data_IF_380440191547
#
_entry.id   IF_380440191547
#
_cell.length_a   1.000
_cell.length_b   1.000
_cell.length_c   1.000
_cell.angle_alpha   90.00
_cell.angle_beta   90.00
_cell.angle_gamma   90.00
#
_symmetry.space_group_name_H-M   'P 1'
#
loop_
_entity.id
_entity.type
_entity.pdbx_description
1 polymer ?
#
# COMPACT_ATOMS: atom_id res chain seq x y z
N UNK A 1 10.98 6.44 22.43
CA UNK A 1 11.62 7.16 21.41
C UNK A 1 12.86 6.08 20.71
N UNK A 2 12.15 5.76 20.05
CA UNK A 2 13.10 4.42 19.20
C UNK A 2 14.26 3.90 18.39
N UNK A 3 15.20 3.86 18.99
CA UNK A 3 16.41 4.17 18.34
C UNK A 3 16.47 3.84 16.50
N UNK A 4 16.76 4.64 15.86
CA UNK A 4 16.86 4.98 14.46
C UNK A 4 17.92 3.62 13.53
N UNK A 5 18.61 2.66 14.20
CA UNK A 5 19.38 2.11 14.01
C UNK A 5 19.31 0.46 13.75
N UNK A 6 18.15 -0.05 14.18
CA UNK A 6 17.88 -1.64 14.22
C UNK A 6 17.69 -2.24 12.96
N UNK A 7 17.27 -1.30 11.62
CA UNK A 7 16.64 -1.70 10.38
C UNK A 7 18.08 -1.22 9.18
N UNK A 8 18.76 -0.73 9.55
CA UNK A 8 20.03 0.06 8.61
C UNK A 8 20.62 -1.26 7.59
N UNK A 9 20.88 -2.10 8.33
CA UNK A 9 20.94 -3.63 7.21
C UNK A 9 19.68 -4.40 6.60
N UNK A 10 18.15 -3.73 6.28
CA UNK A 10 17.13 -3.56 5.26
C UNK A 10 17.82 -3.17 4.47
N UNK A 11 19.13 -3.88 3.78
CA UNK A 11 19.63 -2.90 2.57
C UNK A 11 19.02 -1.82 1.46
N UNK A 12 19.90 -1.36 0.96
CA UNK A 12 19.88 0.05 0.33
C UNK A 12 19.13 -0.40 -1.58
N UNK A 13 17.80 -1.22 -1.23
CA UNK A 13 17.05 -1.06 -2.37
C UNK A 13 15.54 -0.63 -1.67
N UNK A 14 15.55 0.58 -2.81
CA UNK A 14 14.11 0.97 -2.67
C UNK A 14 13.25 0.37 -3.14
N UNK A 15 13.10 -0.61 -3.00
CA UNK A 15 11.96 -1.63 -3.85
C UNK A 15 11.15 -2.23 -2.26
N UNK A 16 11.86 -2.59 -1.11
CA UNK A 16 11.63 -3.79 -0.20
C UNK A 16 10.19 -2.25 0.90
N UNK A 17 9.08 -2.80 0.50
CA UNK A 17 8.05 -2.06 1.67
C UNK A 17 8.02 -2.98 2.43
N UNK A 18 7.98 -2.51 3.93
CA UNK A 18 8.51 -3.42 4.86
C UNK A 18 7.25 -2.87 5.97
N UNK A 19 5.95 -3.18 6.72
CA UNK A 19 5.60 -3.06 7.49
C UNK A 19 5.99 -3.67 9.18
N UNK A 20 5.76 -2.78 9.84
CA UNK A 20 6.37 -3.35 11.33
C UNK A 20 5.05 -3.05 12.60
N UNK A 21 5.51 -3.95 13.43
CA UNK A 21 4.21 -4.68 14.29
C UNK A 21 5.46 -3.68 15.75
N UNK A 22 4.89 -3.05 16.94
CA UNK A 22 4.55 -2.90 17.67
C UNK A 22 4.27 -3.57 19.20
N UNK A 23 4.93 -4.36 19.74
CA UNK A 23 4.17 -4.86 21.04
C UNK A 23 4.54 -3.79 22.17
N UNK A 24 3.09 -3.26 22.47
CA UNK A 24 2.63 -2.65 23.73
C UNK A 24 3.01 -2.77 24.78
N UNK A 25 3.51 -4.29 25.20
CA UNK A 25 4.00 -4.51 26.62
C UNK A 25 5.47 -4.28 26.73
N UNK A 26 6.25 -4.78 25.94
CA UNK A 26 7.47 -4.40 25.98
C UNK A 26 8.53 -3.33 24.92
N UNK A 27 7.20 -2.73 24.42
CA UNK A 27 7.76 -1.27 23.24
C UNK A 27 8.61 -1.86 22.35
N UNK A 28 8.73 -3.03 21.87
CA UNK A 28 9.52 -3.79 20.64
C UNK A 28 9.18 -3.64 19.44
N UNK A 29 9.65 -3.14 18.78
CA UNK A 29 9.51 -3.23 17.10
C UNK A 29 10.40 -4.22 16.56
N UNK A 30 9.11 -4.79 15.73
CA UNK A 30 9.79 -5.93 14.81
C UNK A 30 8.95 -6.24 13.22
N UNK A 31 9.68 -6.30 12.04
CA UNK A 31 8.88 -6.59 10.60
C UNK A 31 8.10 -7.43 11.38
N UNK A 32 6.56 -7.10 10.67
CA UNK A 32 5.54 -7.67 10.33
C UNK A 32 5.27 -7.97 9.11
N UNK A 33 5.50 -7.56 8.36
CA UNK A 33 5.00 -7.61 7.03
C UNK A 33 5.98 -7.09 5.80
N UNK A 34 6.56 -7.93 5.27
CA UNK A 34 7.86 -7.93 4.08
C UNK A 34 7.71 -7.82 2.73
N UNK A 35 8.50 -7.03 1.89
CA UNK A 35 8.10 -7.02 0.36
C UNK A 35 6.91 -7.12 -0.47
N UNK A 36 6.03 -6.04 0.79
CA UNK A 36 4.19 -5.78 -0.18
C UNK A 36 4.54 -5.26 -1.37
N UNK A 37 3.70 -5.80 -2.76
CA UNK A 37 3.76 -5.60 -3.46
C UNK A 37 2.81 -4.02 -3.74
N UNK A 38 2.91 -3.19 -3.08
CA UNK A 38 2.52 -1.72 -3.67
C UNK A 38 2.78 -0.93 -1.83
N UNK A 39 2.68 -0.41 -1.66
CA UNK A 39 2.07 1.44 -1.16
C UNK A 39 1.12 1.10 0.22
N UNK A 40 1.28 0.29 1.09
CA UNK A 40 0.23 -0.06 2.19
C UNK A 40 -0.52 1.36 2.87
N UNK A 41 -1.97 1.31 2.31
CA UNK A 41 -2.67 2.24 3.34
C UNK A 41 -3.04 1.77 4.81
N UNK A 42 -4.42 1.71 4.59
CA UNK A 42 -5.01 1.68 6.05
C UNK A 42 -5.16 0.27 5.91
N UNK A 43 -4.91 -0.68 7.25
CA UNK A 43 -5.03 -1.75 7.83
C UNK A 43 -6.20 -2.15 8.76
N UNK A 44 -7.25 -2.90 8.33
CA UNK A 44 -8.91 -3.41 9.04
C UNK A 44 -8.39 -4.91 9.37
N UNK A 45 -9.27 -5.08 10.10
CA UNK A 45 -9.77 -6.87 10.83
C UNK A 45 -10.66 -7.35 9.38
N UNK A 46 -9.74 -9.17 8.95
CA UNK A 46 -11.16 -9.64 8.60
C UNK A 46 -10.85 -10.74 9.06
N UNK A 47 -11.80 -12.07 8.41
CA UNK A 47 -12.54 -12.38 9.15
C UNK A 47 -11.58 -13.87 9.74
N UNK A 48 -11.12 -14.57 10.67
CA UNK A 48 -10.63 -15.13 11.10
C UNK A 48 -8.75 -15.01 11.32
N UNK A 49 -8.93 -13.96 12.06
CA UNK A 49 -7.30 -13.46 12.60
C UNK A 49 -6.25 -12.75 11.47
N UNK A 50 -6.88 -12.37 10.16
CA UNK A 50 -6.76 -11.71 9.31
C UNK A 50 -6.72 -9.97 9.52
N UNK A 51 -6.02 -9.95 8.44
CA UNK A 51 -5.83 -8.52 8.46
C UNK A 51 -5.66 -7.78 6.98
N UNK A 52 -6.92 -6.92 6.45
CA UNK A 52 -6.98 -6.48 5.34
C UNK A 52 -5.98 -5.18 5.11
N UNK A 53 -5.36 -5.08 4.24
CA UNK A 53 -4.46 -3.90 3.74
C UNK A 53 -4.79 -3.96 2.55
N UNK A 54 -5.25 -2.03 2.19
CA UNK A 54 -5.30 -1.29 1.02
C UNK A 54 -4.21 -1.07 0.56
N UNK A 55 -3.85 -0.83 -0.71
CA UNK A 55 -3.06 -0.33 -1.61
C UNK A 55 -2.97 0.70 -2.63
N UNK A 56 -2.24 2.10 -1.49
CA UNK A 56 -2.71 3.15 -2.14
C UNK A 56 -2.02 3.26 -3.83
N UNK A 57 -0.90 2.46 -3.69
CA UNK A 57 -0.22 1.71 -5.16
C UNK A 57 -0.19 0.46 -5.69
N UNK A 58 0.09 -0.19 -6.82
CA UNK A 58 0.85 -1.55 -6.59
C UNK A 58 1.94 -1.29 -7.47
N UNK A 59 2.83 -1.85 -6.87
CA UNK A 59 4.13 -1.97 -7.38
C UNK A 59 4.21 -3.47 -8.86
N UNK A 60 4.52 -3.44 -9.43
CA UNK A 60 4.37 -4.72 -10.59
C UNK A 60 6.00 -4.42 -11.59
N UNK A 61 6.32 -5.63 -11.68
CA UNK A 61 7.74 -5.54 -12.87
C UNK A 61 7.79 -5.04 -14.38
N UNK A 62 6.78 -5.18 -14.62
CA UNK A 62 5.69 -5.11 -15.65
C UNK A 62 5.34 -3.10 -16.06
N UNK A 63 5.25 -2.75 -15.08
CA UNK A 63 5.01 -1.49 -15.76
C UNK A 63 5.68 -0.48 -14.20
N UNK A 64 7.09 0.11 -14.34
CA UNK A 64 7.57 0.14 -13.10
C UNK A 64 7.15 2.07 -12.99
N UNK A 65 6.69 2.40 -11.47
CA UNK A 65 6.29 3.67 -11.15
C UNK A 65 7.37 5.00 -11.18
N UNK A 66 7.30 5.86 -12.17
CA UNK A 66 8.14 6.89 -12.10
C UNK A 66 8.53 7.58 -10.54
N UNK A 67 7.49 7.11 -9.51
CA UNK A 67 7.90 7.63 -8.12
C UNK A 67 8.99 6.70 -7.63
N UNK A 68 9.04 5.59 -7.86
CA UNK A 68 9.85 4.66 -7.34
C UNK A 68 11.62 4.92 -8.38
N UNK A 69 11.23 5.33 -9.68
CA UNK A 69 12.30 5.03 -10.43
C UNK A 69 12.96 6.49 -9.91
N UNK A 70 12.26 7.92 -8.95
CA UNK A 70 13.25 8.90 -8.60
C UNK A 70 13.60 8.73 -6.72
N UNK A 71 12.69 7.67 -6.21
CA UNK A 71 13.24 7.12 -4.91
C UNK A 71 14.63 7.74 -4.65
N UNK A 72 15.61 6.97 -5.61
CA UNK A 72 17.07 7.12 -5.28
C UNK A 72 18.00 8.40 -5.58
N UNK A 73 16.70 9.38 -6.06
CA UNK A 73 17.52 10.87 -6.50
C UNK A 73 16.80 11.92 -5.68
N UNK A 74 17.39 12.31 -4.31
CA UNK A 74 17.09 13.38 -3.75
C UNK A 74 16.87 14.67 -4.18
N UNK A 75 17.64 15.20 -5.54
CA UNK A 75 17.66 16.18 -6.15
C UNK A 75 16.67 16.56 -7.21
N UNK A 76 16.20 15.03 -7.36
CA UNK A 76 15.02 14.92 -8.50
C UNK A 76 14.05 15.31 -7.64
N UNK A 77 13.56 14.67 -6.74
CA UNK A 77 12.91 14.84 -5.75
C UNK A 77 12.43 16.14 -5.53
N UNK A 78 13.36 16.81 -5.29
CA UNK A 78 13.45 18.12 -4.74
C UNK A 78 12.96 18.81 -5.58
N UNK A 79 13.40 18.70 -6.81
CA UNK A 79 12.82 19.65 -8.06
C UNK A 79 11.69 19.36 -8.31
N UNK A 80 10.86 17.96 -8.30
CA UNK A 80 9.73 17.85 -8.76
C UNK A 80 8.93 18.41 -7.47
N UNK A 81 8.82 18.53 -6.72
CA UNK A 81 8.08 19.06 -5.24
C UNK A 81 8.02 20.55 -4.91
N UNK A 82 9.16 20.86 -5.65
CA UNK A 82 9.62 22.60 -6.31
C UNK A 82 9.02 23.31 -7.05
N UNK A 83 8.93 22.74 -8.15
CA UNK A 83 7.83 22.54 -8.88
C UNK A 83 6.60 22.30 -9.70
N UNK A 84 5.64 21.49 -8.81
CA UNK A 84 5.00 20.92 -9.16
C UNK A 84 3.93 21.23 -8.08
N UNK A 85 2.88 22.32 -8.33
CA UNK A 85 2.00 22.87 -7.43
C UNK A 85 1.21 21.09 -6.39
N UNK A 86 0.86 21.85 -5.26
CA UNK A 86 0.86 20.86 -4.26
C UNK A 86 -0.68 20.01 -4.89
N UNK A 87 -1.73 20.88 -5.52
CA UNK A 87 -3.06 19.89 -5.86
C UNK A 87 -3.23 19.06 -7.05
N UNK A 88 -1.71 19.62 -8.09
CA UNK A 88 -1.58 18.66 -9.00
C UNK A 88 -1.00 17.41 -8.85
N UNK A 89 -0.12 17.20 -7.82
CA UNK A 89 -0.04 16.18 -7.15
C UNK A 89 -0.97 15.11 -7.18
N UNK A 90 -2.21 15.26 -5.90
CA UNK A 90 -2.91 14.23 -6.37
C UNK A 90 -3.74 14.09 -7.22
N UNK A 91 -4.27 15.18 -8.34
CA UNK A 91 -4.93 15.11 -9.31
C UNK A 91 -4.35 14.38 -10.59
N UNK A 92 -3.19 14.47 -10.40
CA UNK A 92 -2.13 13.82 -11.65
C UNK A 92 -1.24 12.75 -11.24
N UNK A 93 -1.90 12.02 -10.07
CA UNK A 93 -0.43 10.75 -9.50
C UNK A 93 -1.17 9.62 -10.20
N UNK A 94 -2.23 9.25 -10.95
CA UNK A 94 -2.38 8.36 -11.27
C UNK A 94 -1.79 8.42 -13.04
N UNK A 95 -1.10 9.12 -13.37
CA UNK A 95 -0.43 8.82 -14.73
C UNK A 95 0.81 8.97 -14.46
N UNK A 96 1.48 9.11 -13.37
CA UNK A 96 3.05 8.86 -13.19
C UNK A 96 3.21 7.25 -12.46
N UNK A 97 1.76 6.40 -12.46
CA UNK A 97 1.93 5.23 -11.37
C UNK A 97 1.35 4.34 -12.43
N UNK A 98 1.30 3.01 -12.93
CA UNK A 98 0.38 2.02 -13.36
C UNK A 98 -1.20 1.91 -12.94
N UNK A 99 -2.09 2.01 -13.96
CA UNK A 99 -3.26 1.34 -13.54
C UNK A 99 -3.67 -0.06 -13.33
N UNK A 100 -3.49 0.11 -11.49
CA UNK A 100 -3.46 -1.26 -11.21
C UNK A 100 -4.10 -0.97 -9.50
N UNK A 101 -5.14 -1.57 -8.95
CA UNK A 101 -5.51 -1.56 -7.97
C UNK A 101 -5.67 -2.78 -7.00
N UNK A 102 -4.84 -2.97 -5.87
CA UNK A 102 -5.16 -4.56 -5.33
C UNK A 102 -5.58 -4.47 -3.68
N UNK A 103 -5.67 -4.92 -3.26
CA UNK A 103 -5.93 -5.55 -1.85
C UNK A 103 -5.18 -6.48 -1.53
N UNK A 104 -4.44 -6.33 -0.36
CA UNK A 104 -3.81 -8.34 0.57
C UNK A 104 -4.30 -8.42 1.58
N UNK A 105 -5.03 -9.40 2.14
CA UNK A 105 -4.87 -10.24 3.14
C UNK A 105 -3.54 -10.54 3.78
N UNK A 106 -3.75 -10.41 4.78
CA UNK A 106 -2.18 -10.86 5.89
C UNK A 106 -3.00 -11.50 7.31
N UNK A 107 -1.91 -12.82 7.29
CA UNK A 107 -2.22 -13.38 8.71
C UNK A 107 -2.21 -13.12 9.45
N UNK A 108 -2.17 -13.38 10.65
CA UNK A 108 -2.03 -12.93 12.22
C UNK A 108 -0.31 -13.16 12.10
N UNK A 109 0.41 -13.37 11.53
CA UNK A 109 1.98 -13.57 11.43
C UNK A 109 2.47 -12.78 10.33
N UNK A 110 1.62 -11.74 9.61
CA UNK A 110 2.05 -10.85 8.57
C UNK A 110 2.44 -11.65 6.88
N UNK A 111 1.92 -13.06 6.67
CA UNK A 111 2.24 -13.40 5.40
C UNK A 111 0.68 -13.12 4.42
N UNK A 112 1.28 -12.92 3.27
CA UNK A 112 -0.03 -12.80 2.53
C UNK A 112 -1.00 -14.12 2.03
N UNK A 113 -1.88 -13.79 2.70
CA UNK A 113 -3.18 -15.02 2.48
C UNK A 113 -3.76 -14.88 1.55
N UNK A 114 -4.30 -13.65 1.13
CA UNK A 114 -5.01 -13.77 -0.38
C UNK A 114 -4.71 -12.63 -0.77
N UNK A 115 -5.01 -12.19 -2.41
CA UNK A 115 -4.92 -10.68 -2.47
C UNK A 115 -5.98 -10.34 -3.77
N UNK A 116 -6.48 -9.95 -3.91
CA UNK A 116 -7.85 -9.48 -4.74
C UNK A 116 -7.11 -7.94 -5.77
N UNK A 117 -7.81 -8.37 -7.15
CA UNK A 117 -6.47 -7.28 -8.18
C UNK A 117 -7.59 -6.86 -8.85
N UNK A 118 -7.65 -5.52 -9.65
CA UNK A 118 -8.50 -5.00 -10.68
C UNK A 118 -6.86 -4.40 -11.55
N UNK A 119 -6.37 -5.10 -12.38
CA UNK A 119 -5.07 -5.05 -13.37
C UNK A 119 -5.68 -3.60 -14.10
N UNK A 120 -6.90 -3.30 -14.63
CA UNK A 120 -6.35 -2.40 -15.55
C UNK A 120 -7.01 -1.26 -14.81
N UNK A 121 -7.62 -1.11 -13.28
CA UNK A 121 -7.70 0.21 -12.24
C UNK A 121 -9.33 0.72 -13.40
N UNK A 122 -9.94 -0.50 -13.35
CA UNK A 122 -11.51 0.41 -13.75
C UNK A 122 -12.08 0.77 -13.12
N UNK A 123 -12.71 -0.66 -12.43
CA UNK A 123 -13.78 -0.77 -11.23
C UNK A 123 -12.68 0.28 -10.06
N UNK A 124 -11.80 -0.12 -9.92
CA UNK A 124 -11.18 0.72 -8.66
C UNK A 124 -9.72 1.53 -8.80
N UNK A 125 -9.33 2.63 -8.34
CA UNK A 125 -8.12 3.08 -7.98
C UNK A 125 -7.91 3.41 -7.27
N UNK A 126 -6.52 3.30 -6.56
CA UNK A 126 -5.38 3.37 -5.24
C UNK A 126 -6.15 3.22 -4.44
N UNK A 127 -6.40 1.80 -3.75
CA UNK A 127 -7.50 1.25 -2.83
C UNK A 127 -6.79 1.97 -1.03
N UNK A 128 -7.40 2.66 -0.73
CA UNK A 128 -6.92 3.64 0.78
C UNK A 128 -7.58 2.34 1.77
N UNK A 129 -8.57 1.52 1.59
CA UNK A 129 -9.19 0.90 2.46
C UNK A 129 -9.92 0.38 1.85
N UNK A 130 -9.88 -1.06 2.79
CA UNK A 130 -10.65 -1.98 2.89
C UNK A 130 -11.35 -2.42 3.91
N UNK A 131 -12.94 -2.74 4.03
CA UNK A 131 -13.48 -2.65 5.39
C UNK A 131 -14.87 -4.44 4.90
N UNK A 132 -14.30 -5.32 5.55
CA UNK A 132 -15.17 -6.65 5.46
C UNK A 132 -16.44 -5.99 6.49
N UNK A 133 -17.44 -6.69 5.72
CA UNK A 133 -19.27 -6.76 6.43
C UNK A 133 -19.94 -7.92 6.09
N UNK A 134 -19.59 -8.80 6.78
CA UNK A 134 -20.43 -9.93 6.31
C UNK A 134 -19.84 -10.87 5.54
N UNK A 135 -20.83 -11.04 3.98
CA UNK A 135 -20.00 -11.82 2.70
C UNK A 135 -19.57 -10.47 2.08
N UNK A 136 -19.74 -9.20 2.70
CA UNK A 136 -18.92 -8.14 1.45
C UNK A 136 -17.36 -7.80 2.01
N UNK A 137 -17.04 -7.14 0.93
CA UNK A 137 -15.43 -6.21 1.34
C UNK A 137 -16.54 -4.94 0.34
N UNK A 138 -16.18 -3.76 1.37
CA UNK A 138 -16.10 -2.32 1.01
C UNK A 138 -14.91 -1.94 0.68
N UNK A 139 -14.95 -0.86 -0.39
CA UNK A 139 -13.47 -0.27 -0.70
C UNK A 139 -13.42 1.11 -1.00
N UNK A 140 -13.04 1.42 -0.44
CA UNK A 140 -12.49 2.99 -0.53
C UNK A 140 -10.82 3.54 -1.10
N UNK A 141 -11.10 4.53 -2.00
CA UNK A 141 -9.99 5.64 -2.73
C UNK A 141 -10.11 6.99 -2.16
N UNK A 142 -9.38 7.56 -2.31
CA UNK A 142 -9.01 9.01 -2.66
C UNK A 142 -9.43 9.89 -4.15
N UNK A 143 -9.53 8.93 -5.07
CA UNK A 143 -9.56 9.27 -6.68
C UNK A 143 -11.50 8.95 -6.75
N UNK A 144 -11.97 7.86 -6.44
CA UNK A 144 -13.20 7.21 -6.62
C UNK A 144 -14.20 8.05 -6.11
N UNK A 145 -15.30 8.42 -6.96
CA UNK A 145 -16.67 9.22 -6.40
C UNK A 145 -17.39 8.40 -6.07
N UNK A 146 -17.26 6.82 -5.81
CA UNK A 146 -18.29 5.77 -4.93
C UNK A 146 -17.31 5.38 -4.21
N UNK A 147 -17.77 4.16 -3.48
CA UNK A 147 -17.80 3.14 -2.24
C UNK A 147 -17.81 1.83 -3.81
N UNK A 148 -16.78 1.05 -3.63
CA UNK A 148 -17.05 -0.18 -4.67
C UNK A 148 -17.37 -1.42 -3.51
N UNK A 149 -17.91 -2.21 -4.34
CA UNK A 149 -18.98 -3.27 -3.04
C UNK A 149 -18.40 -4.47 -3.53
N UNK A 150 -17.56 -5.92 -3.02
CA UNK A 150 -17.56 -6.84 -3.70
C UNK A 150 -18.06 -7.96 -2.71
N UNK A 151 -19.13 -8.84 -3.44
CA UNK A 151 -19.23 -10.42 -2.61
C UNK A 151 -18.44 -11.60 -2.56
N UNK A 152 -17.41 -11.81 -1.26
CA UNK A 152 -17.13 -12.89 -1.13
C UNK A 152 -17.71 -14.00 -1.32
N UNK A 153 -17.29 -14.87 -2.88
CA UNK A 153 -17.92 -16.22 -2.78
C UNK A 153 -16.93 -17.05 -1.82
N UNK A 154 -17.43 -18.00 -1.45
CA UNK A 154 -17.03 -19.51 -0.80
C UNK A 154 -16.60 -19.79 -1.99
#
# INVERSE_FOLDING_TARGET
MVPRNKYSNLGTSSRLTVSFRLNLETNEVTPFAVNLPGLPDNIRAGAGSTLWVGLAGVRHSGAPSMIDAAGPYPLIRQILMDLIPEHWWIQYLHLVRPRHAMVIQLSADGEIVQTLHDPKGISIQDVSQVSQSGEYLYFGSFHNKYIARLHLKE
#
